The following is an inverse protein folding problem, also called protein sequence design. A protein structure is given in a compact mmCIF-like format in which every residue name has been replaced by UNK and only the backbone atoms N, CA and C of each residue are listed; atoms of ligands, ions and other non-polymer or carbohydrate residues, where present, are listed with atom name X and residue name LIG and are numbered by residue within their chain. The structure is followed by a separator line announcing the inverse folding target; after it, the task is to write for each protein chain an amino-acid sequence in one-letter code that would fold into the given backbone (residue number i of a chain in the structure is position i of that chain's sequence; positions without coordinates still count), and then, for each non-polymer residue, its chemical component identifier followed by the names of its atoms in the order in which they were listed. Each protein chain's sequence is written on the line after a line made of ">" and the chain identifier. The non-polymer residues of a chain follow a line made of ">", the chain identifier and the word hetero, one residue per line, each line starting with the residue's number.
data_IF_197726470513
#
_entry.id   IF_197726470513
#
_cell.length_a   1.000
_cell.length_b   1.000
_cell.length_c   1.000
_cell.angle_alpha   90.00
_cell.angle_beta   90.00
_cell.angle_gamma   90.00
#
_symmetry.space_group_name_H-M   'P 1'
#
loop_
_entity.id
_entity.type
_entity.pdbx_description
1 polymer ?
#
# COMPACT_ATOMS: atom_id res chain seq x y z
N UNK A 1 -12.78 -6.39 -72.96
CA UNK A 1 -13.84 -6.40 -71.94
C UNK A 1 -13.38 -6.20 -70.36
N UNK A 2 -13.99 -5.41 -69.81
CA UNK A 2 -13.58 -5.69 -68.22
C UNK A 2 -14.47 -6.28 -67.19
N UNK A 3 -13.57 -6.58 -65.84
CA UNK A 3 -14.12 -7.08 -64.83
C UNK A 3 -12.94 -7.70 -63.58
N UNK A 4 -13.80 -6.87 -62.70
CA UNK A 4 -12.48 -6.64 -61.33
C UNK A 4 -12.67 -7.69 -60.39
N UNK A 5 -11.53 -8.20 -59.77
CA UNK A 5 -11.63 -8.96 -58.54
C UNK A 5 -11.12 -8.23 -57.26
N UNK A 6 -11.38 -7.65 -56.20
CA UNK A 6 -10.19 -7.65 -55.17
C UNK A 6 -9.72 -8.32 -54.34
N UNK A 7 -8.55 -8.26 -54.44
CA UNK A 7 -7.56 -9.07 -53.16
C UNK A 7 -6.77 -7.89 -52.23
N UNK A 8 -7.20 -8.57 -50.54
CA UNK A 8 -6.98 -7.28 -49.70
C UNK A 8 -5.80 -7.18 -49.49
N UNK A 9 -4.87 -5.98 -49.56
CA UNK A 9 -3.84 -5.97 -48.74
C UNK A 9 -3.84 -5.81 -47.07
N UNK A 10 -3.61 -6.85 -46.36
CA UNK A 10 -3.24 -6.54 -45.06
C UNK A 10 -2.34 -7.67 -44.35
N UNK A 11 -1.22 -7.73 -44.18
CA UNK A 11 -0.16 -8.48 -43.36
C UNK A 11 0.74 -7.06 -42.51
N UNK A 12 0.52 -7.52 -41.74
CA UNK A 12 0.86 -7.21 -39.96
C UNK A 12 1.45 -5.64 -39.64
N UNK A 13 0.73 -4.91 -39.25
CA UNK A 13 0.91 -3.41 -38.94
C UNK A 13 0.34 -3.28 -37.42
N UNK A 14 0.79 -4.27 -36.31
CA UNK A 14 0.08 -4.36 -34.97
C UNK A 14 0.79 -5.36 -33.96
N UNK A 15 1.85 -4.73 -33.53
CA UNK A 15 2.68 -5.67 -32.86
C UNK A 15 3.99 -4.25 -32.15
N UNK A 16 4.61 -3.25 -32.42
CA UNK A 16 5.15 -2.51 -32.44
C UNK A 16 5.03 -1.15 -31.47
N UNK A 17 3.60 -0.55 -31.42
CA UNK A 17 3.14 0.69 -30.09
C UNK A 17 3.26 0.66 -29.02
N UNK A 18 2.84 -1.00 -28.24
CA UNK A 18 3.27 -1.26 -26.70
C UNK A 18 4.58 -0.92 -26.48
N UNK A 19 5.41 -2.02 -27.04
CA UNK A 19 7.13 -1.86 -26.66
C UNK A 19 8.03 -0.81 -26.40
N UNK A 20 7.12 0.37 -27.21
CA UNK A 20 8.14 1.30 -27.23
C UNK A 20 7.88 2.38 -26.39
N UNK A 21 6.24 2.83 -25.62
CA UNK A 21 5.96 3.77 -25.20
C UNK A 21 6.82 3.18 -23.53
N UNK A 22 6.90 1.98 -23.17
CA UNK A 22 7.83 1.54 -21.77
C UNK A 22 9.07 1.54 -21.93
N UNK A 23 9.68 1.67 -23.17
CA UNK A 23 11.05 1.29 -23.23
C UNK A 23 10.95 3.36 -23.05
N UNK A 24 10.32 4.60 -23.59
CA UNK A 24 10.42 5.53 -23.46
C UNK A 24 10.50 6.00 -22.10
N UNK A 25 9.10 5.75 -21.20
CA UNK A 25 9.36 5.98 -20.05
C UNK A 25 10.19 6.00 -18.84
N UNK A 26 10.68 4.51 -19.10
CA UNK A 26 12.15 3.81 -18.16
C UNK A 26 13.46 4.59 -18.99
N UNK A 27 13.56 4.99 -19.82
CA UNK A 27 14.68 6.03 -20.55
C UNK A 27 14.44 7.26 -19.45
N UNK A 28 13.29 7.67 -19.81
CA UNK A 28 13.06 9.09 -18.84
C UNK A 28 13.41 9.01 -17.58
N UNK A 29 12.63 8.49 -16.94
CA UNK A 29 13.41 7.98 -15.23
C UNK A 29 14.79 8.02 -15.02
N UNK A 30 15.24 7.17 -15.86
CA UNK A 30 16.53 7.22 -15.95
C UNK A 30 17.82 7.98 -16.57
N UNK A 31 17.16 9.39 -17.23
CA UNK A 31 17.76 10.31 -17.43
C UNK A 31 17.64 11.56 -16.20
N UNK A 32 16.63 11.20 -15.42
CA UNK A 32 16.16 11.94 -14.72
C UNK A 32 16.68 11.72 -13.32
N UNK A 33 17.20 10.25 -13.28
CA UNK A 33 18.39 10.27 -12.03
C UNK A 33 19.45 10.31 -12.44
N UNK A 34 19.97 10.42 -12.93
CA UNK A 34 21.26 11.08 -13.63
C UNK A 34 21.20 12.46 -13.49
N UNK A 35 20.70 13.15 -13.91
CA UNK A 35 20.49 14.64 -14.25
C UNK A 35 20.37 14.65 -12.19
N UNK A 36 20.03 14.30 -11.14
CA UNK A 36 19.76 14.69 -10.14
C UNK A 36 20.83 13.80 -8.94
N UNK A 37 21.24 13.28 -9.29
CA UNK A 37 22.87 12.12 -9.14
C UNK A 37 23.78 13.78 -8.96
N UNK A 38 23.86 14.02 -10.47
CA UNK A 38 24.98 15.29 -10.73
C UNK A 38 24.88 16.54 -9.76
N UNK A 39 23.13 16.61 -9.67
CA UNK A 39 23.13 17.97 -9.17
C UNK A 39 23.35 17.99 -7.40
N UNK A 40 22.70 16.58 -6.86
CA UNK A 40 23.50 16.81 -5.42
C UNK A 40 24.97 16.42 -5.41
N UNK A 41 25.96 15.45 -6.17
CA UNK A 41 27.33 15.98 -6.51
C UNK A 41 28.04 17.62 -6.38
N UNK A 42 27.35 18.04 -7.20
CA UNK A 42 27.89 19.27 -6.99
C UNK A 42 27.03 20.35 -6.05
N UNK A 43 26.21 20.09 -5.55
CA UNK A 43 26.24 20.24 -3.74
C UNK A 43 26.84 20.18 -3.06
N UNK A 44 27.34 18.88 -3.16
CA UNK A 44 28.11 18.39 -1.77
C UNK A 44 29.55 19.68 -1.19
N UNK A 45 30.00 20.30 -2.32
CA UNK A 45 31.53 21.32 -1.87
C UNK A 45 30.66 22.42 -1.11
N UNK A 46 29.30 22.57 -1.35
CA UNK A 46 28.54 23.93 -0.85
C UNK A 46 28.16 24.10 0.22
N UNK A 47 27.77 22.36 0.57
CA UNK A 47 27.16 22.55 2.12
C UNK A 47 28.40 22.54 3.24
N UNK A 48 28.41 23.63 4.11
CA UNK A 48 29.04 23.53 5.55
C UNK A 48 28.89 22.13 6.83
N UNK A 49 28.28 21.70 6.55
CA UNK A 49 27.49 20.72 6.93
C UNK A 49 28.45 19.12 6.75
N UNK A 50 29.09 19.14 4.92
CA UNK A 50 29.59 17.82 4.76
C UNK A 50 31.08 18.38 4.41
N UNK A 51 31.60 19.61 5.19
CA UNK A 51 32.87 19.67 4.88
C UNK A 51 34.04 18.59 5.06
N UNK A 52 33.55 17.54 6.25
CA UNK A 52 34.37 16.28 6.39
C UNK A 52 34.22 15.00 5.55
N UNK A 53 33.32 15.23 4.91
CA UNK A 53 33.13 13.92 3.90
C UNK A 53 34.13 13.48 2.98
N UNK A 54 34.48 12.50 3.14
CA UNK A 54 35.83 11.78 2.24
C UNK A 54 35.30 11.43 0.67
N UNK A 55 35.97 11.33 -0.51
CA UNK A 55 35.63 11.87 -1.62
C UNK A 55 35.14 10.36 -2.17
N UNK A 56 35.44 9.46 -1.00
CA UNK A 56 35.30 7.96 -1.45
C UNK A 56 33.86 7.64 -1.20
N UNK A 57 33.06 8.84 -0.04
CA UNK A 57 31.78 7.95 0.09
C UNK A 57 30.82 8.76 -0.53
N UNK A 58 31.40 9.81 -1.86
CA UNK A 58 30.49 10.97 -2.53
C UNK A 58 29.46 10.10 -3.13
N UNK A 59 29.88 8.71 -3.76
CA UNK A 59 28.52 8.10 -4.62
C UNK A 59 27.73 7.32 -3.75
N UNK A 60 28.01 6.81 -2.22
CA UNK A 60 27.36 6.42 -1.84
C UNK A 60 25.95 7.46 -1.29
N UNK A 61 26.94 8.61 -0.50
CA UNK A 61 25.73 10.09 -0.34
C UNK A 61 24.80 10.40 -1.08
N UNK A 62 25.27 10.41 -2.35
CA UNK A 62 24.45 10.87 -3.65
C UNK A 62 23.48 9.47 -3.82
N UNK A 63 24.19 8.39 -4.06
CA UNK A 63 22.66 7.32 -4.16
C UNK A 63 22.00 7.40 -2.95
N UNK A 64 22.25 7.71 -1.54
CA UNK A 64 21.14 7.77 -0.65
C UNK A 64 20.19 9.02 -0.63
N UNK A 65 21.18 10.09 -0.86
CA UNK A 65 20.39 11.47 -1.21
C UNK A 65 19.01 11.53 -2.31
N UNK A 66 19.54 10.70 -3.68
CA UNK A 66 19.09 10.69 -4.94
C UNK A 66 17.33 9.81 -4.29
N UNK A 67 18.16 8.66 -4.01
CA UNK A 67 16.73 7.42 -3.12
C UNK A 67 16.07 8.14 -2.36
N UNK A 68 16.70 9.29 -1.18
CA UNK A 68 15.28 10.09 -0.50
C UNK A 68 14.68 10.97 -1.41
N UNK A 69 15.30 11.81 -2.54
CA UNK A 69 14.77 12.88 -2.94
C UNK A 69 13.67 12.09 -3.69
N UNK A 70 14.04 11.27 -4.48
CA UNK A 70 12.81 9.69 -5.33
C UNK A 70 12.00 9.79 -4.25
N UNK A 71 12.14 9.01 -2.87
CA UNK A 71 11.29 8.96 -2.08
C UNK A 71 10.22 9.80 -1.38
N UNK A 72 11.00 10.76 -1.24
CA UNK A 72 10.00 12.01 -0.76
C UNK A 72 9.03 12.76 -1.47
N UNK A 73 9.70 12.81 -2.75
CA UNK A 73 9.03 13.84 -4.11
C UNK A 73 8.30 12.57 -4.94
N UNK A 74 7.47 11.29 -4.42
CA UNK A 74 7.47 10.70 -5.60
C UNK A 74 5.79 11.64 -5.63
N UNK A 75 5.62 11.69 -6.55
CA UNK A 75 3.99 12.64 -7.24
C UNK A 75 3.14 11.98 -6.72
N UNK A 76 3.05 10.45 -6.75
CA UNK A 76 1.90 9.78 -6.70
C UNK A 76 1.62 9.39 -4.88
N UNK A 77 2.73 9.61 -4.49
CA UNK A 77 2.52 9.65 -2.54
C UNK A 77 2.41 10.48 -2.56
N UNK A 78 3.06 12.00 -2.32
CA UNK A 78 2.80 13.16 -2.10
C UNK A 78 1.09 13.31 -2.93
N UNK A 79 0.99 12.65 -3.96
CA UNK A 79 -0.85 13.08 -4.50
C UNK A 79 -2.04 12.57 -3.40
N UNK A 80 -1.59 10.93 -2.80
CA UNK A 80 -2.25 10.25 -2.10
C UNK A 80 -2.26 11.37 -0.96
N UNK A 81 -1.16 11.25 -0.25
CA UNK A 81 -1.30 12.60 1.15
C UNK A 81 -2.10 13.22 1.33
N UNK A 82 -2.27 14.40 0.06
CA UNK A 82 -2.65 15.53 0.23
C UNK A 82 -4.49 15.00 -0.30
N UNK A 83 -5.02 14.16 -1.00
CA UNK A 83 -6.09 13.78 -0.88
C UNK A 83 -6.44 12.86 0.61
N UNK A 84 -5.87 12.38 1.24
CA UNK A 84 -6.40 11.68 2.51
C UNK A 84 -6.86 12.74 3.45
N UNK A 85 -5.85 14.14 3.56
CA UNK A 85 -5.44 15.36 4.12
C UNK A 85 -7.00 16.32 3.90
N UNK A 86 -8.06 16.16 4.35
CA UNK A 86 -8.89 16.87 4.06
C UNK A 86 -9.46 18.22 4.53
N UNK A 87 -8.60 18.54 5.87
CA UNK A 87 -9.16 19.60 6.61
C UNK A 87 -7.27 20.55 5.58
N UNK A 88 -6.94 20.08 5.35
CA UNK A 88 -5.96 20.97 4.38
C UNK A 88 -4.71 21.32 5.74
N UNK A 89 -4.55 21.18 6.54
CA UNK A 89 -3.52 21.52 8.18
C UNK A 89 -2.14 20.89 7.35
N UNK A 90 -2.00 19.55 6.96
CA UNK A 90 -0.69 19.01 6.56
C UNK A 90 -0.25 17.83 7.00
N UNK A 91 -1.17 16.96 7.66
CA UNK A 91 -0.60 16.49 9.07
C UNK A 91 -2.07 15.53 8.55
N UNK A 92 -1.57 14.27 9.06
CA UNK A 92 -3.08 13.13 8.92
C UNK A 92 -3.80 12.47 10.35
N UNK A 93 -4.94 12.46 10.68
CA UNK A 93 -5.59 12.06 11.74
C UNK A 93 -5.99 10.46 11.06
N UNK A 94 -6.39 9.86 12.34
CA UNK A 94 -6.70 8.61 12.01
C UNK A 94 -7.60 8.14 11.37
N UNK A 95 -8.72 8.99 11.34
CA UNK A 95 -9.76 9.19 10.69
C UNK A 95 -9.90 9.53 8.72
N UNK A 96 -8.46 10.27 8.91
CA UNK A 96 -8.13 10.50 7.42
C UNK A 96 -6.87 9.43 6.97
N UNK A 97 -6.32 8.82 7.55
CA UNK A 97 -5.73 7.57 7.20
C UNK A 97 -6.49 6.32 7.46
N UNK A 98 -7.55 6.00 7.99
CA UNK A 98 -8.33 4.98 7.40
C UNK A 98 -8.83 5.50 6.15
N UNK A 99 -8.93 5.92 5.28
CA UNK A 99 -9.17 5.63 4.07
C UNK A 99 -8.03 5.58 3.02
N UNK A 100 -7.02 4.75 3.51
CA UNK A 100 -6.14 4.73 2.47
C UNK A 100 -6.36 3.45 2.09
N UNK A 101 -6.05 3.34 0.57
CA UNK A 101 -5.86 1.78 0.34
C UNK A 101 -7.42 1.82 0.01
N UNK A 102 -7.87 0.80 0.19
CA UNK A 102 -9.63 -0.06 0.00
C UNK A 102 -10.49 0.70 1.15
N UNK A 103 -9.89 1.04 2.01
CA UNK A 103 -10.15 1.67 3.91
C UNK A 103 -10.34 0.03 4.68
N UNK A 104 -9.71 -0.65 4.05
CA UNK A 104 -10.23 -2.07 4.86
C UNK A 104 -9.37 -2.33 6.18
N UNK A 105 -8.46 -1.54 6.69
CA UNK A 105 -7.52 -1.58 7.71
C UNK A 105 -8.16 -1.35 8.86
N UNK A 106 -7.86 -2.11 9.90
CA UNK A 106 -8.73 -2.39 10.96
C UNK A 106 -8.28 -1.32 11.78
N UNK A 107 -9.50 -0.71 12.75
CA UNK A 107 -9.55 0.05 13.75
C UNK A 107 -8.35 0.10 14.73
N UNK A 108 -8.01 -1.39 15.08
CA UNK A 108 -7.28 -1.76 16.04
C UNK A 108 -5.61 -1.45 15.56
N UNK A 109 -5.84 -1.97 14.06
CA UNK A 109 -4.32 -1.87 13.51
C UNK A 109 -3.59 -0.39 13.72
N UNK A 110 -4.59 0.46 13.18
CA UNK A 110 -4.48 2.35 13.24
C UNK A 110 -4.35 2.42 14.83
N UNK A 111 -4.72 2.10 15.47
CA UNK A 111 -4.71 3.03 16.55
C UNK A 111 -3.29 2.31 17.26
N UNK A 112 -2.48 0.92 16.76
CA UNK A 112 -1.53 0.59 17.08
C UNK A 112 -0.47 1.72 16.13
N UNK A 113 -0.70 1.93 14.91
CA UNK A 113 -0.23 2.71 13.77
C UNK A 113 0.36 3.89 14.72
N UNK A 114 -0.64 4.82 15.45
CA UNK A 114 -1.00 6.07 15.81
C UNK A 114 -0.56 6.33 17.51
N UNK A 115 -0.38 4.95 18.24
CA UNK A 115 0.34 4.56 19.18
C UNK A 115 2.16 4.81 19.40
N UNK A 116 2.78 4.42 18.11
CA UNK A 116 3.91 3.59 18.16
C UNK A 116 4.39 4.50 17.17
N UNK A 117 3.55 5.73 16.20
CA UNK A 117 4.49 6.16 15.28
C UNK A 117 4.56 7.66 15.94
N UNK A 118 5.47 8.68 15.17
CA UNK A 118 5.59 9.58 15.84
C UNK A 118 4.27 10.54 15.16
N UNK A 119 3.81 11.18 16.57
CA UNK A 119 2.43 11.79 16.24
C UNK A 119 2.53 13.11 16.87
N UNK A 120 1.79 14.41 16.18
CA UNK A 120 2.14 15.53 16.94
C UNK A 120 0.21 15.91 17.13
N UNK A 121 0.06 16.14 18.66
CA UNK A 121 -1.13 16.26 18.81
C UNK A 121 -2.57 15.19 18.36
N UNK A 122 -1.72 14.02 17.45
CA UNK A 122 -2.36 12.54 17.82
C UNK A 122 -2.71 12.63 16.22
N UNK A 123 -2.15 13.18 15.14
CA UNK A 123 -1.76 13.79 13.68
C UNK A 123 -0.28 13.04 13.09
N UNK A 124 -0.59 12.15 11.97
CA UNK A 124 0.73 11.72 11.55
C UNK A 124 1.14 13.26 10.55
N UNK A 125 2.75 13.06 10.73
CA UNK A 125 3.14 13.57 9.67
C UNK A 125 3.96 13.25 8.01
N UNK A 126 3.85 13.60 7.08
CA UNK A 126 4.49 13.21 5.83
C UNK A 126 5.39 12.54 5.70
N UNK A 127 6.22 12.10 6.72
CA UNK A 127 7.77 11.29 6.80
C UNK A 127 6.84 9.91 7.84
N UNK A 128 5.98 10.40 8.70
CA UNK A 128 5.64 8.83 8.94
C UNK A 128 5.04 8.56 8.33
N UNK A 129 3.80 9.07 7.68
CA UNK A 129 3.04 8.60 6.78
C UNK A 129 4.02 7.17 5.34
N UNK A 130 4.97 8.25 5.00
CA UNK A 130 5.84 7.25 4.23
C UNK A 130 6.58 6.09 4.42
N UNK A 131 7.18 6.34 5.94
CA UNK A 131 7.41 5.11 6.29
C UNK A 131 6.58 3.98 6.15
N UNK A 132 5.12 4.31 7.05
CA UNK A 132 4.29 3.57 6.88
C UNK A 132 3.50 2.80 5.87
N UNK A 133 3.51 3.54 4.32
CA UNK A 133 2.77 3.17 2.86
C UNK A 133 4.55 2.34 2.87
N UNK A 134 5.50 2.79 2.91
CA UNK A 134 6.46 1.73 2.73
C UNK A 134 6.26 0.48 3.02
N UNK A 135 6.38 0.32 4.39
CA UNK A 135 6.80 -0.45 5.27
C UNK A 135 5.02 -1.93 4.85
N UNK A 136 3.82 -0.91 3.93
CA UNK A 136 3.07 -1.61 3.42
C UNK A 136 3.26 -2.49 2.06
N UNK A 137 4.30 -1.75 1.27
CA UNK A 137 4.00 -1.97 -0.12
C UNK A 137 5.37 -3.13 0.18
N UNK A 138 6.14 -3.04 0.78
CA UNK A 138 7.40 -4.06 0.91
C UNK A 138 7.43 -4.87 2.21
N UNK A 139 6.35 -5.41 2.27
CA UNK A 139 6.42 -6.34 3.54
C UNK A 139 7.20 -7.76 3.25
N UNK A 140 7.98 -7.50 2.19
CA UNK A 140 9.15 -9.05 2.22
C UNK A 140 10.47 -8.48 2.95
N UNK A 141 10.78 -7.10 2.64
CA UNK A 141 11.65 -6.87 3.02
C UNK A 141 12.33 -6.99 4.80
N UNK A 142 12.92 -7.21 5.19
CA UNK A 142 13.58 -6.82 6.85
C UNK A 142 13.30 -5.91 7.45
N UNK A 143 13.35 -4.80 7.25
CA UNK A 143 13.35 -3.37 7.57
C UNK A 143 11.38 -2.77 7.44
N UNK A 144 11.11 -3.28 6.31
CA UNK A 144 9.21 -3.42 6.56
C UNK A 144 8.65 -4.49 7.62
N UNK A 145 9.56 -5.50 7.58
CA UNK A 145 8.56 -6.96 8.74
C UNK A 145 9.26 -6.11 10.33
N UNK A 146 10.39 -5.29 10.52
CA UNK A 146 10.47 -5.21 11.77
C UNK A 146 9.58 -3.71 12.09
N UNK A 147 9.24 -2.79 11.22
CA UNK A 147 7.75 -2.27 11.15
C UNK A 147 6.97 -2.64 11.87
N UNK A 148 6.31 -3.49 10.64
CA UNK A 148 5.23 -4.41 11.41
C UNK A 148 5.21 -5.01 12.45
N UNK A 149 6.28 -5.56 12.51
CA UNK A 149 6.79 -6.54 13.99
C UNK A 149 6.46 -5.39 15.13
N UNK A 150 7.07 -4.21 15.26
CA UNK A 150 6.68 -3.23 16.43
C UNK A 150 5.48 -3.04 16.53
N UNK A 151 4.32 -2.57 15.04
CA UNK A 151 3.12 -2.64 15.66
C UNK A 151 2.32 -3.80 16.04
N UNK A 152 2.84 -5.03 16.13
CA UNK A 152 1.93 -5.79 16.26
C UNK A 152 2.10 -6.53 17.72
N UNK A 153 3.54 -6.01 18.02
CA UNK A 153 4.30 -6.47 19.01
C UNK A 153 3.55 -5.68 20.29
N UNK A 154 2.06 -5.83 20.76
CA UNK A 154 1.07 -4.37 21.95
C UNK A 154 2.06 -4.67 23.31
N UNK A 155 2.89 -5.76 23.59
CA UNK A 155 3.35 -5.93 24.60
C UNK A 155 4.85 -5.60 25.05
N UNK A 156 5.47 -5.59 23.50
CA UNK A 156 6.97 -4.70 23.32
C UNK A 156 7.96 -5.95 24.11
N UNK A 157 7.77 -6.90 24.14
CA UNK A 157 8.40 -8.45 24.36
C UNK A 157 9.21 -8.71 23.71
N UNK A 158 9.29 -8.33 22.48
CA UNK A 158 10.15 -8.92 20.82
C UNK A 158 9.64 -10.23 20.48
N UNK A 159 8.16 -10.61 20.97
CA UNK A 159 7.44 -11.95 20.41
C UNK A 159 6.23 -11.48 20.37
N UNK A 160 5.61 -12.40 19.78
CA UNK A 160 4.07 -11.79 19.22
C UNK A 160 3.65 -13.78 19.88
N UNK A 161 2.86 -12.96 20.98
CA UNK A 161 2.09 -14.56 21.91
C UNK A 161 0.30 -14.75 21.41
N UNK A 162 0.09 -15.46 21.82
CA UNK A 162 -1.65 -15.67 21.64
C UNK A 162 -2.74 -14.72 21.80
N UNK A 163 -2.34 -14.08 22.77
CA UNK A 163 -3.23 -13.02 23.08
C UNK A 163 -2.82 -11.55 21.95
N UNK A 164 -1.62 -11.35 21.57
CA UNK A 164 -1.16 -10.49 20.16
C UNK A 164 -1.95 -10.84 18.97
N UNK A 165 -1.60 -12.07 18.93
CA UNK A 165 -2.21 -12.72 17.72
C UNK A 165 -3.82 -12.52 17.70
N UNK A 166 -4.64 -12.41 18.75
CA UNK A 166 -6.29 -12.99 19.15
C UNK A 166 -6.81 -11.37 19.37
N UNK A 167 -6.21 -10.92 19.72
CA UNK A 167 -6.61 -9.15 19.66
C UNK A 167 -6.71 -8.43 18.52
N UNK A 168 -5.96 -8.74 17.48
CA UNK A 168 -6.41 -8.46 15.94
C UNK A 168 -7.17 -9.30 15.03
N UNK A 169 -7.30 -10.08 15.24
CA UNK A 169 -8.18 -11.51 14.83
C UNK A 169 -9.71 -11.49 15.12
N UNK A 170 -9.60 -11.06 16.87
CA UNK A 170 -10.76 -10.78 17.47
C UNK A 170 -11.75 -9.57 16.99
N UNK A 171 -10.83 -8.25 16.79
CA UNK A 171 -11.18 -7.22 16.20
C UNK A 171 -12.54 -7.41 14.70
N UNK A 172 -12.12 -7.84 13.86
CA UNK A 172 -12.22 -8.77 12.58
C UNK A 172 -14.24 -8.95 12.83
N UNK A 173 -14.04 -9.97 13.95
CA UNK A 173 -15.11 -10.75 14.10
C UNK A 173 -16.18 -10.10 14.99
N UNK A 174 -15.48 -9.24 15.72
CA UNK A 174 -16.57 -8.20 16.73
C UNK A 174 -17.49 -7.04 16.19
N UNK A 175 -16.41 -6.69 14.70
CA UNK A 175 -17.08 -5.79 13.79
C UNK A 175 -17.86 -6.46 13.25
N UNK A 176 -17.73 -7.40 12.54
CA UNK A 176 -18.95 -7.96 12.05
C UNK A 176 -20.23 -8.17 12.53
N UNK A 177 -20.12 -8.94 13.98
CA UNK A 177 -21.03 -9.39 14.93
C UNK A 177 -21.72 -8.28 15.52
N UNK A 178 -20.99 -7.49 15.92
CA UNK A 178 -21.74 -5.97 16.60
C UNK A 178 -22.50 -6.46 17.72
N UNK A 179 -21.51 -7.42 19.15
CA UNK A 179 -22.02 -7.98 20.16
C UNK A 179 -22.75 -7.07 21.17
N UNK A 180 -23.88 -7.11 22.03
CA UNK A 180 -23.95 -5.91 23.08
C UNK A 180 -23.30 -5.67 23.81
N UNK A 181 -22.70 -7.21 24.32
CA UNK A 181 -21.31 -6.91 25.66
C UNK A 181 -20.07 -6.72 24.59
N UNK A 182 -19.16 -6.08 24.83
CA UNK A 182 -17.64 -6.00 24.11
C UNK A 182 -17.03 -6.98 24.49
N UNK A 183 -17.22 -7.94 25.44
CA UNK A 183 -16.11 -9.15 25.96
C UNK A 183 -16.61 -10.37 25.28
N UNK A 184 -17.81 -10.60 24.26
CA UNK A 184 -18.07 -11.83 24.53
C UNK A 184 -18.96 -11.73 23.78
N UNK A 185 -19.42 -12.51 22.21
CA UNK A 185 -20.26 -13.18 21.28
C UNK A 185 -21.41 -13.53 21.80
N UNK A 186 -22.74 -13.71 22.44
CA UNK A 186 -23.96 -14.59 22.61
C UNK A 186 -24.56 -15.30 21.25
N UNK A 187 -25.35 -16.62 21.15
CA UNK A 187 -25.79 -16.65 20.26
C UNK A 187 -26.80 -15.79 19.86
N UNK A 188 -27.77 -15.15 20.63
CA UNK A 188 -28.05 -14.00 20.11
C UNK A 188 -27.62 -12.85 19.21
N UNK A 189 -26.35 -12.28 19.64
CA UNK A 189 -25.76 -11.45 18.98
C UNK A 189 -25.96 -12.38 17.54
N UNK A 190 -25.01 -13.36 17.10
CA UNK A 190 -24.59 -13.88 16.14
C UNK A 190 -25.61 -14.48 15.08
N UNK A 191 -26.84 -14.79 15.63
CA UNK A 191 -27.95 -15.16 14.93
C UNK A 191 -28.22 -13.04 14.66
N UNK A 192 -28.76 -12.32 15.09
CA UNK A 192 -29.10 -10.75 15.39
C UNK A 192 -28.24 -10.05 14.09
N UNK A 193 -26.91 -10.36 14.03
CA UNK A 193 -25.97 -10.05 13.32
C UNK A 193 -25.96 -9.96 11.52
N UNK A 194 -27.29 -11.48 11.23
CA UNK A 194 -27.16 -11.92 9.78
C UNK A 194 -25.63 -11.87 9.30
N UNK A 195 -24.45 -12.47 10.08
CA UNK A 195 -23.20 -12.80 9.76
C UNK A 195 -22.90 -14.13 10.23
N UNK A 196 -24.07 -14.69 10.88
CA UNK A 196 -23.55 -15.93 11.55
C UNK A 196 -23.14 -17.09 10.64
N UNK A 197 -23.38 -16.99 9.58
CA UNK A 197 -22.87 -18.36 8.81
C UNK A 197 -21.73 -17.75 8.41
N UNK A 198 -21.27 -16.72 7.70
CA UNK A 198 -19.67 -15.81 7.61
C UNK A 198 -18.99 -16.43 8.74
N UNK A 199 -19.26 -15.67 10.27
CA UNK A 199 -18.01 -16.09 11.32
C UNK A 199 -18.17 -17.48 11.43
N UNK A 200 -19.19 -18.48 11.72
CA UNK A 200 -18.79 -19.72 11.58
C UNK A 200 -17.98 -20.54 10.56
N UNK A 201 -18.22 -20.31 9.29
CA UNK A 201 -17.26 -20.30 8.30
C UNK A 201 -15.96 -20.03 8.47
N UNK A 202 -15.76 -18.84 8.66
CA UNK A 202 -14.08 -18.35 9.26
C UNK A 202 -13.77 -18.90 10.46
N UNK A 203 -14.55 -19.32 11.20
CA UNK A 203 -13.76 -19.96 12.69
C UNK A 203 -13.64 -21.83 12.25
N UNK A 204 -14.26 -22.28 11.33
CA UNK A 204 -13.88 -23.88 11.45
C UNK A 204 -13.52 -24.05 9.91
N UNK A 205 -13.30 -23.67 9.03
CA UNK A 205 -12.90 -23.69 7.63
C UNK A 205 -11.95 -22.91 7.07
N UNK A 206 -10.71 -23.60 6.52
CA UNK A 206 -9.47 -22.81 6.41
C UNK A 206 -9.76 -22.20 5.21
N UNK A 207 -10.39 -23.02 3.81
CA UNK A 207 -10.64 -22.30 2.60
C UNK A 207 -11.81 -21.46 2.88
N UNK A 208 -12.98 -21.81 3.71
CA UNK A 208 -14.18 -20.29 4.45
C UNK A 208 -13.36 -19.08 4.66
N UNK A 209 -12.15 -19.01 5.36
CA UNK A 209 -11.72 -18.14 6.01
C UNK A 209 -10.91 -17.32 4.51
N UNK A 210 -9.89 -18.31 4.10
CA UNK A 210 -9.62 -18.09 2.55
C UNK A 210 -9.98 -17.50 1.33
N UNK A 211 -11.17 -17.79 1.54
CA UNK A 211 -11.96 -17.40 0.45
C UNK A 211 -13.01 -16.10 0.53
N UNK A 212 -13.14 -15.56 2.13
CA UNK A 212 -13.67 -14.66 2.91
C UNK A 212 -12.69 -13.72 2.57
N UNK A 213 -11.52 -13.44 2.67
CA UNK A 213 -10.77 -12.81 2.38
C UNK A 213 -10.30 -12.03 1.23
N UNK A 214 -10.52 -13.13 0.30
CA UNK A 214 -9.85 -12.94 -1.59
C UNK A 214 -11.20 -12.48 -1.80
N UNK A 215 -12.47 -12.62 -1.52
CA UNK A 215 -13.71 -12.54 -2.19
C UNK A 215 -13.77 -11.35 -2.98
N UNK A 216 -13.37 -10.11 -2.57
CA UNK A 216 -13.44 -8.65 -3.92
C UNK A 216 -12.59 -8.97 -5.09
N UNK A 217 -11.41 -9.51 -4.64
CA UNK A 217 -10.58 -10.02 -6.00
C UNK A 217 -11.05 -11.18 -6.51
N UNK A 218 -12.31 -12.18 -6.24
CA UNK A 218 -12.88 -13.30 -6.86
C UNK A 218 -13.97 -12.92 -7.73
N UNK A 219 -14.50 -11.54 -6.85
CA UNK A 219 -15.39 -11.09 -7.46
C UNK A 219 -15.25 -9.97 -8.91
N UNK A 220 -13.91 -9.04 -8.51
CA UNK A 220 -13.43 -8.65 -9.47
C UNK A 220 -13.07 -8.69 -11.06
N UNK A 221 -12.13 -10.56 -10.99
CA UNK A 221 -12.01 -10.92 -11.85
C UNK A 221 -13.45 -12.37 -12.87
N UNK A 222 -14.25 -12.12 -12.03
CA UNK A 222 -15.89 -12.68 -12.75
C UNK A 222 -16.17 -11.88 -13.47
N UNK A 223 -16.06 -10.20 -13.27
CA UNK A 223 -17.03 -9.06 -13.60
C UNK A 223 -16.07 -9.19 -15.37
N UNK A 224 -14.94 -9.18 -15.25
CA UNK A 224 -14.05 -9.00 -16.10
C UNK A 224 -14.40 -10.42 -17.27
N UNK A 225 -14.52 -11.56 -16.82
CA UNK A 225 -14.43 -12.77 -17.59
C UNK A 225 -16.20 -12.31 -18.15
N UNK A 226 -17.05 -11.78 -17.88
CA UNK A 226 -19.06 -11.52 -18.18
C UNK A 226 -18.97 -10.12 -19.12
N UNK A 227 -17.93 -9.62 -19.54
CA UNK A 227 -17.63 -8.67 -20.55
C UNK A 227 -17.38 -9.04 -22.17
N UNK A 228 -16.76 -10.40 -22.03
CA UNK A 228 -16.45 -10.69 -22.82
C UNK A 228 -17.50 -12.10 -23.98
N UNK A 229 -18.66 -12.35 -23.67
CA UNK A 229 -19.49 -12.69 -24.02
C UNK A 229 -20.67 -12.22 -24.64
N UNK A 230 -20.79 -10.79 -24.69
CA UNK A 230 -21.83 -9.96 -25.09
C UNK A 230 -22.06 -9.48 -26.79
N UNK A 231 -21.22 -9.97 -27.22
CA UNK A 231 -20.71 -9.34 -28.50
C UNK A 231 -20.63 -11.01 -29.42
N UNK A 232 -21.62 -12.23 -29.43
CA UNK A 232 -21.62 -12.62 -30.77
C UNK A 232 -23.16 -12.51 -30.84
#
# INVERSE_FOLDING_TARGET
>A
MCGRGNGTLQRKCGDQVGRKQENCEELALDTRLEDLENYILELIPTLPQLDGLEKSFYSFYVCTAVRKFFFFLDPLRTGQYLNLDKDHNGMLSKEELSRYGTATMTNVFLDRVFQECLTYDGEMDYKTYLDFVLALENRKEPAALQYMFKLLDIENKGYLNVFSLNYFFRDEIFDMVKPKDPLKISLQDLINSNQGDTVTTILIDLNGFWTYENREALVANDNENSADLDDT
#
